data_IF_417929458297
#
_entry.id   IF_417929458297
#
_cell.length_a   1.000
_cell.length_b   1.000
_cell.length_c   1.000
_cell.angle_alpha   90.00
_cell.angle_beta   90.00
_cell.angle_gamma   90.00
#
_symmetry.space_group_name_H-M   'P 1'
#
loop_
_entity.id
_entity.type
_entity.pdbx_description
1 polymer ?
#
# COMPACT_ATOMS: atom_id res chain seq x y z
N UNK A 1 9.20 -12.49 5.16
CA UNK A 1 8.56 -10.58 5.54
C UNK A 1 8.00 -9.98 4.15
N UNK A 2 6.82 -9.35 4.34
CA UNK A 2 5.84 -9.07 3.26
C UNK A 2 5.68 -7.76 3.55
N UNK A 3 6.56 -6.35 2.72
CA UNK A 3 5.84 -5.09 3.02
C UNK A 3 4.86 -4.76 1.81
N UNK A 4 3.37 -4.64 2.85
CA UNK A 4 2.36 -4.27 1.51
C UNK A 4 2.17 -2.81 1.75
N UNK A 5 2.40 -2.09 0.61
CA UNK A 5 2.18 -0.59 0.60
C UNK A 5 0.70 -0.13 -0.06
N UNK A 6 0.00 0.66 0.12
CA UNK A 6 -1.29 1.27 0.04
C UNK A 6 -0.99 2.08 -0.86
N UNK A 7 -1.98 2.39 -1.49
CA UNK A 7 -1.71 3.55 -2.54
C UNK A 7 -1.62 5.07 -2.26
N UNK A 8 -1.74 5.17 -1.08
CA UNK A 8 -0.74 6.28 -0.38
C UNK A 8 0.49 6.57 0.02
N UNK A 9 1.09 5.42 -0.15
CA UNK A 9 2.35 5.39 -0.24
C UNK A 9 3.18 5.29 -1.08
N UNK A 10 2.22 4.49 -2.01
CA UNK A 10 3.00 4.62 -3.32
C UNK A 10 3.12 5.73 -4.01
N UNK A 11 1.60 6.88 -3.96
CA UNK A 11 1.68 7.74 -4.45
C UNK A 11 2.79 9.05 -3.79
N UNK A 12 3.28 8.86 -2.27
CA UNK A 12 4.16 9.13 -1.35
C UNK A 12 5.56 9.32 -2.26
N UNK A 13 5.62 7.68 -2.53
CA UNK A 13 7.15 7.36 -2.88
C UNK A 13 7.40 7.91 -4.61
N UNK A 14 6.42 7.61 -5.58
CA UNK A 14 6.54 7.94 -6.61
C UNK A 14 6.56 9.22 -7.01
N UNK A 15 5.46 10.00 -6.33
CA UNK A 15 4.82 11.84 -6.56
C UNK A 15 5.04 12.53 -5.86
N UNK A 16 5.49 12.31 -4.42
CA UNK A 16 5.55 12.84 -3.23
C UNK A 16 6.46 14.18 -2.91
N UNK A 17 6.90 15.15 -2.75
CA UNK A 17 7.80 16.10 -2.40
C UNK A 17 8.60 15.02 -1.69
N UNK A 18 10.03 15.60 -1.29
CA UNK A 18 10.88 14.78 -0.92
C UNK A 18 11.10 14.36 0.42
N UNK A 19 10.10 14.92 1.44
CA UNK A 19 9.74 14.70 2.81
C UNK A 19 9.17 13.23 2.98
N UNK A 20 8.19 13.37 1.98
CA UNK A 20 7.08 12.13 1.92
C UNK A 20 7.54 10.91 1.22
N UNK A 21 8.45 11.32 0.18
CA UNK A 21 9.45 9.83 -0.20
C UNK A 21 10.25 9.54 0.35
N UNK A 22 11.13 10.29 1.41
CA UNK A 22 11.68 9.99 2.37
C UNK A 22 11.44 9.22 3.07
N UNK A 23 10.49 9.64 4.09
CA UNK A 23 9.38 8.66 4.74
C UNK A 23 9.22 7.18 4.65
N UNK A 24 8.77 7.27 3.34
CA UNK A 24 8.19 5.76 2.58
C UNK A 24 10.33 4.82 2.75
N UNK A 25 11.06 6.03 2.09
CA UNK A 25 12.12 5.21 1.76
C UNK A 25 12.05 4.39 3.46
N UNK A 26 12.54 5.06 4.32
CA UNK A 26 12.79 5.03 5.43
C UNK A 26 12.10 3.75 6.47
N UNK A 27 11.28 3.58 5.95
CA UNK A 27 10.10 2.45 6.64
C UNK A 27 10.80 1.29 5.47
N UNK A 28 10.46 1.24 4.17
CA UNK A 28 11.06 0.39 3.81
C UNK A 28 12.60 -0.38 4.08
N UNK A 29 13.59 0.43 4.36
CA UNK A 29 15.08 0.09 4.38
C UNK A 29 14.82 -0.74 5.99
N UNK A 30 13.75 -0.30 6.89
CA UNK A 30 14.07 -0.81 8.15
C UNK A 30 13.01 -2.00 7.75
N UNK A 31 12.21 -2.36 7.12
CA UNK A 31 12.12 -3.77 6.77
C UNK A 31 12.99 -4.40 6.23
N UNK A 32 13.68 -4.17 5.33
CA UNK A 32 14.78 -4.76 4.45
C UNK A 32 16.02 -4.92 5.39
N UNK A 33 16.42 -4.16 6.71
CA UNK A 33 17.04 -4.24 7.51
C UNK A 33 16.64 -5.42 7.98
N UNK A 34 15.85 -5.56 8.50
CA UNK A 34 15.26 -6.53 9.55
C UNK A 34 15.00 -8.16 9.00
N UNK A 35 15.01 -7.94 7.43
CA UNK A 35 14.59 -9.16 6.84
C UNK A 35 15.52 -8.68 4.99
N UNK A 36 16.38 -9.45 4.96
CA UNK A 36 17.06 -9.16 3.89
C UNK A 36 16.17 -9.57 2.43
N UNK A 37 15.43 -10.53 2.63
CA UNK A 37 15.00 -10.88 1.94
C UNK A 37 13.19 -10.68 1.23
N UNK A 38 12.95 -9.74 2.40
CA UNK A 38 11.55 -8.81 2.42
C UNK A 38 11.44 -8.49 0.68
N UNK A 39 9.94 -9.07 0.79
CA UNK A 39 9.54 -8.64 -0.39
C UNK A 39 8.40 -7.59 -0.77
N UNK A 40 7.66 -6.99 -1.89
CA UNK A 40 7.08 -5.94 -1.94
C UNK A 40 5.56 -6.45 -2.34
N UNK A 41 4.63 -5.65 -1.97
CA UNK A 41 3.39 -6.62 -2.89
C UNK A 41 2.42 -5.50 -2.74
N UNK A 42 1.18 -4.99 -3.34
CA UNK A 42 0.75 -4.10 -3.58
C UNK A 42 -0.71 -4.79 -4.03
N UNK A 43 -1.81 -3.81 -4.22
CA UNK A 43 -3.39 -4.68 -4.31
C UNK A 43 -3.58 -4.12 -5.76
N UNK A 44 -4.41 -5.16 -6.29
CA UNK A 44 -4.83 -4.91 -8.02
C UNK A 44 -5.36 -3.26 -7.50
N UNK A 45 -6.43 -2.91 -6.90
CA UNK A 45 -7.14 -1.55 -6.60
C UNK A 45 -5.81 -0.21 -6.45
N UNK A 46 -4.57 -0.61 -6.07
CA UNK A 46 -3.44 0.18 -5.36
C UNK A 46 -3.15 0.32 -7.02
N UNK A 47 -3.14 -0.66 -8.02
CA UNK A 47 -2.68 -0.17 -9.37
C UNK A 47 -3.31 0.60 -10.12
N UNK A 48 -4.96 0.63 -10.14
CA UNK A 48 -5.74 1.46 -10.43
C UNK A 48 -5.74 2.89 -10.11
N UNK A 49 -5.93 2.81 -8.91
CA UNK A 49 -5.22 4.21 -8.23
C UNK A 49 -4.16 5.24 -8.58
N UNK A 50 -2.90 4.50 -8.67
CA UNK A 50 -2.25 5.08 -9.29
C UNK A 50 -2.19 5.52 -10.65
N UNK A 51 -2.34 4.99 -11.49
CA UNK A 51 -2.93 4.87 -12.83
C UNK A 51 -3.47 5.96 -13.64
N UNK A 52 -4.43 6.10 -12.69
CA UNK A 52 -5.88 7.33 -13.16
C UNK A 52 -4.89 8.71 -13.49
N UNK A 53 -4.40 9.13 -12.20
CA UNK A 53 -3.99 10.73 -12.16
C UNK A 53 -2.83 10.55 -13.88
N UNK A 54 -1.93 9.58 -14.04
CA UNK A 54 -1.08 9.70 -15.04
C UNK A 54 -1.72 9.69 -16.17
N UNK A 55 -3.01 8.57 -16.54
CA UNK A 55 -3.05 8.73 -18.00
C UNK A 55 -4.83 9.76 -17.98
N UNK A 56 -4.56 10.40 -16.74
CA UNK A 56 -5.56 11.47 -17.02
C UNK A 56 -4.88 12.81 -17.58
N UNK A 57 -3.53 12.93 -17.08
CA UNK A 57 -2.77 14.26 -17.19
C UNK A 57 -2.25 13.98 -18.50
N UNK A 58 -1.98 12.36 -19.15
CA UNK A 58 -1.14 11.77 -20.06
C UNK A 58 0.13 12.17 -19.99
N UNK A 59 0.82 11.81 -18.27
CA UNK A 59 1.99 11.93 -17.65
C UNK A 59 2.70 10.33 -18.27
N UNK A 60 3.17 10.15 -19.36
CA UNK A 60 3.63 8.95 -19.84
C UNK A 60 4.88 8.63 -19.42
N UNK A 61 5.65 9.51 -18.46
CA UNK A 61 7.06 9.28 -18.30
C UNK A 61 6.81 8.65 -16.56
N UNK A 62 5.73 9.21 -15.91
CA UNK A 62 5.00 9.06 -14.31
C UNK A 62 4.04 7.35 -14.64
N UNK A 63 3.73 7.24 -15.53
CA UNK A 63 2.93 5.79 -16.00
C UNK A 63 3.94 4.75 -15.77
N UNK A 64 5.01 5.40 -16.74
CA UNK A 64 6.39 4.06 -16.83
C UNK A 64 6.79 4.36 -15.79
N UNK A 65 7.07 4.95 -14.90
CA UNK A 65 7.46 4.82 -13.40
C UNK A 65 6.47 3.33 -13.10
N UNK A 66 5.26 3.60 -12.86
CA UNK A 66 4.48 2.78 -12.09
C UNK A 66 4.42 1.35 -12.67
N UNK A 67 3.92 1.53 -13.73
CA UNK A 67 4.06 0.24 -14.64
C UNK A 67 5.29 -0.75 -14.48
N UNK A 68 6.29 -0.18 -14.62
CA UNK A 68 8.01 -0.97 -14.31
C UNK A 68 8.01 -1.37 -13.22
N UNK A 69 7.32 -0.60 -11.80
CA UNK A 69 7.42 -1.03 -10.60
C UNK A 69 6.10 -2.14 -10.44
N UNK A 70 4.94 -1.84 -10.66
CA UNK A 70 3.79 -3.31 -10.54
C UNK A 70 4.87 -4.24 -11.40
N UNK A 71 5.11 -4.41 -12.29
CA UNK A 71 6.07 -5.49 -13.29
C UNK A 71 7.20 -6.44 -12.52
N UNK A 72 7.10 -5.65 -11.08
CA UNK A 72 7.95 -6.11 -9.93
C UNK A 72 7.77 -6.65 -8.81
N UNK A 73 6.35 -6.33 -8.49
CA UNK A 73 6.13 -6.62 -7.53
C UNK A 73 4.80 -7.98 -7.22
N UNK A 74 4.31 -8.62 -5.82
CA UNK A 74 3.91 -9.34 -6.20
C UNK A 74 2.30 -8.21 -5.70
N UNK A 75 1.21 -8.63 -6.81
CA UNK A 75 0.11 -7.95 -7.07
C UNK A 75 -0.88 -9.24 -6.49
N UNK A 76 -2.45 -8.65 -5.28
CA UNK A 76 -2.76 -8.75 -4.98
C UNK A 76 -4.19 -8.78 -5.38
N UNK A 77 -5.20 -10.05 -6.01
CA UNK A 77 -5.75 -9.80 -7.08
C UNK A 77 -7.20 -9.74 -6.17
N UNK A 78 -8.57 -8.26 -6.49
CA UNK A 78 -9.55 -8.60 -5.35
C UNK A 78 -10.87 -9.65 -6.03
N UNK A 79 -10.46 -10.60 -5.34
CA UNK A 79 -11.20 -11.96 -5.32
C UNK A 79 -12.51 -11.99 -4.58
N UNK A 80 -13.41 -13.08 -4.74
CA UNK A 80 -14.13 -13.04 -3.81
C UNK A 80 -14.20 -12.78 -2.71
N UNK A 81 -13.17 -14.06 -2.34
CA UNK A 81 -12.74 -14.05 -0.70
C UNK A 81 -12.18 -12.70 -0.25
N UNK A 82 -11.10 -11.84 -1.13
CA UNK A 82 -11.01 -10.55 -0.28
C UNK A 82 -11.88 -9.67 0.05
N UNK A 83 -13.17 -9.76 -1.29
CA UNK A 83 -13.95 -8.90 -1.03
C UNK A 83 -15.04 -9.22 0.60
N UNK A 84 -15.66 -10.40 0.51
CA UNK A 84 -16.02 -10.74 1.62
C UNK A 84 -15.30 -10.28 2.82
N UNK A 85 -14.02 -10.28 2.60
CA UNK A 85 -13.22 -9.73 4.05
C UNK A 85 -13.26 -8.65 4.16
N UNK A 86 -12.93 -7.62 3.20
CA UNK A 86 -13.55 -6.53 3.06
C UNK A 86 -14.93 -6.09 3.56
N UNK A 87 -15.71 -6.64 3.07
CA UNK A 87 -17.43 -6.29 3.61
C UNK A 87 -17.03 -6.38 5.17
N UNK A 88 -16.25 -7.71 6.13
CA UNK A 88 -16.54 -7.84 7.69
C UNK A 88 -15.90 -6.23 8.12
N UNK A 89 -14.51 -6.40 7.68
CA UNK A 89 -13.92 -5.03 8.15
C UNK A 89 -14.53 -3.71 7.89
N UNK A 90 -15.71 -3.49 6.79
CA UNK A 90 -16.52 -2.10 6.67
C UNK A 90 -17.57 -2.39 7.83
N UNK A 91 -17.74 -3.91 8.07
CA UNK A 91 -19.05 -4.03 9.43
C UNK A 91 -18.93 -3.42 10.48
N UNK A 92 -17.55 -3.67 11.04
CA UNK A 92 -16.68 -3.35 12.23
C UNK A 92 -15.97 -2.43 12.27
N UNK A 93 -15.31 -1.53 11.38
CA UNK A 93 -14.98 -0.49 11.75
C UNK A 93 -15.71 0.37 10.56
N UNK A 94 -15.06 2.03 10.48
CA UNK A 94 -15.51 2.94 9.48
C UNK A 94 -14.73 3.35 8.60
N UNK A 95 -13.70 2.39 8.01
CA UNK A 95 -13.39 2.31 6.74
C UNK A 95 -14.33 2.79 5.50
N UNK A 96 -13.90 3.42 4.75
CA UNK A 96 -14.52 3.58 3.76
C UNK A 96 -13.99 2.12 2.52
N UNK A 97 -14.66 1.65 1.57
CA UNK A 97 -14.53 0.58 0.77
C UNK A 97 -13.09 0.41 0.12
N UNK A 98 -12.40 1.11 -0.57
CA UNK A 98 -11.10 1.11 -0.68
C UNK A 98 -10.27 1.28 0.24
N UNK A 99 -10.02 1.49 1.11
CA UNK A 99 -9.20 1.21 2.20
C UNK A 99 -9.34 -0.04 2.80
N UNK A 100 -10.96 -0.64 2.81
CA UNK A 100 -11.27 -2.19 3.69
C UNK A 100 -10.72 -3.10 2.82
N UNK A 101 -10.72 -2.72 1.30
CA UNK A 101 -9.91 -3.11 0.28
C UNK A 101 -8.37 -3.40 0.71
N UNK A 102 -7.58 -3.08 0.61
CA UNK A 102 -6.21 -2.81 1.22
C UNK A 102 -5.82 -3.33 2.28
N UNK A 103 -7.35 -3.20 2.92
CA UNK A 103 -6.52 -4.12 4.16
C UNK A 103 -6.80 -5.41 4.27
N UNK A 104 -7.97 -6.23 3.53
CA UNK A 104 -7.97 -6.94 3.28
C UNK A 104 -7.27 -7.85 2.48
N UNK A 105 -6.43 -7.53 1.62
CA UNK A 105 -5.43 -8.07 1.00
C UNK A 105 -4.44 -7.84 1.57
N UNK A 106 -4.13 -6.98 2.12
CA UNK A 106 -3.10 -6.79 2.83
C UNK A 106 -2.84 -8.35 4.01
N UNK A 107 -4.07 -8.47 4.86
CA UNK A 107 -4.20 -9.94 5.63
C UNK A 107 -4.35 -10.96 5.28
N UNK A 108 -4.52 -10.96 3.81
CA UNK A 108 -4.50 -12.33 3.11
C UNK A 108 -3.27 -12.66 2.49
N UNK A 109 -2.14 -11.72 2.96
CA UNK A 109 -1.10 -12.29 2.88
C UNK A 109 -0.21 -13.02 3.90
N UNK A 110 -1.20 -12.93 5.36
CA UNK A 110 -0.43 -13.81 6.53
C UNK A 110 0.07 -12.94 7.85
N UNK A 111 0.58 -13.38 8.75
CA UNK A 111 1.08 -12.04 9.64
C UNK A 111 2.38 -11.99 9.53
N UNK A 112 3.38 -12.58 8.51
CA UNK A 112 4.43 -11.94 7.91
C UNK A 112 4.85 -10.29 6.81
N UNK A 113 3.28 -10.19 6.88
CA UNK A 113 2.95 -9.13 6.05
C UNK A 113 2.71 -7.94 6.97
N UNK A 114 3.28 -6.65 6.67
CA UNK A 114 3.23 -5.50 7.11
C UNK A 114 2.33 -4.36 6.36
N UNK A 115 2.10 -3.67 6.61
CA UNK A 115 0.94 -2.69 5.94
C UNK A 115 1.93 -1.62 6.20
N UNK A 116 1.96 -0.90 5.03
CA UNK A 116 2.38 0.59 4.93
C UNK A 116 1.99 1.50 4.35
N UNK A 117 1.58 2.56 5.83
CA UNK A 117 0.61 3.23 4.89
C UNK A 117 0.77 4.81 5.61
N UNK A 118 0.25 5.89 5.12
CA UNK A 118 0.86 6.93 5.73
C UNK A 118 -0.73 7.78 5.92
N UNK A 119 -1.48 6.39 6.55
CA UNK A 119 -2.84 7.69 6.88
C UNK A 119 -3.68 6.30 8.27
N UNK A 120 -3.60 7.52 9.36
CA UNK A 120 -3.80 6.67 10.98
C UNK A 120 -5.28 6.05 10.71
N UNK A 121 -5.60 6.14 10.05
CA UNK A 121 -7.89 5.35 9.99
C UNK A 121 -7.41 3.69 10.24
N UNK A 122 -6.62 2.75 10.04
CA UNK A 122 -6.44 1.47 9.60
C UNK A 122 -6.11 0.71 11.15
N UNK A 123 -5.64 1.32 12.14
CA UNK A 123 -5.25 1.25 13.44
C UNK A 123 -6.76 0.17 14.31
N UNK A 124 -7.88 0.35 13.62
CA UNK A 124 -8.81 -0.36 14.10
C UNK A 124 -8.72 -1.65 13.44
N UNK A 125 -8.10 -2.29 12.12
CA UNK A 125 -8.56 -3.75 11.71
C UNK A 125 -8.00 -4.96 12.52
N UNK A 126 -8.12 -5.59 13.17
CA UNK A 126 -7.74 -6.38 13.54
C UNK A 126 -7.11 -7.37 12.82
N UNK A 127 -5.97 -7.84 13.84
CA UNK A 127 -4.68 -8.46 13.01
C UNK A 127 -3.91 -7.96 12.12
N UNK A 128 -4.09 -6.56 11.77
CA UNK A 128 -3.44 -5.70 10.60
C UNK A 128 -2.24 -5.08 11.00
N UNK A 129 -0.71 -5.40 10.97
CA UNK A 129 -0.01 -5.22 11.49
C UNK A 129 0.65 -4.16 10.47
N UNK A 130 0.72 -2.71 11.40
CA UNK A 130 0.82 -1.70 10.45
C UNK A 130 2.44 -0.90 10.69
N UNK A 131 2.88 -0.43 9.85
CA UNK A 131 4.16 0.63 9.80
C UNK A 131 3.60 2.00 9.65
N UNK A 132 3.55 2.37 10.07
CA UNK A 132 2.75 4.18 9.78
C UNK A 132 4.33 4.78 9.07
N UNK A 133 4.02 5.41 7.81
CA UNK A 133 4.81 6.50 7.48
C UNK A 133 4.67 7.82 7.50
N UNK A 134 5.65 8.20 8.64
CA UNK A 134 5.59 9.60 9.47
C UNK A 134 6.40 10.46 8.31
N UNK A 135 5.51 11.28 7.94
CA UNK A 135 6.08 12.40 7.32
C UNK A 135 6.81 13.63 8.60
N UNK A 136 8.03 13.80 8.66
CA UNK A 136 8.46 15.07 9.08
C UNK A 136 8.67 16.34 8.33
N UNK A 137 7.25 17.17 8.85
CA UNK A 137 7.28 18.38 7.81
C UNK A 137 8.22 19.60 8.97
N UNK A 138 9.59 19.82 8.08
CA UNK A 138 10.40 20.92 8.43
C UNK A 138 9.82 22.47 7.95
#
# INVERSE_FOLDING_TARGET
MIAFLDSNALIYYFEGAQGFRQAVVDVLQSIKASDARAQVAVSRLGVMECRVKPLRENNRALLAQYDNFFNQVQIVELSATIVTHATDIRATTHLKTPDALQAACALSLGPACSFVTGDEGFARVKGLQILQVNVVMR
#
